data_IF_304500937662
#
_entry.id   IF_304500937662
#
_cell.length_a   1.000
_cell.length_b   1.000
_cell.length_c   1.000
_cell.angle_alpha   90.00
_cell.angle_beta   90.00
_cell.angle_gamma   90.00
#
_symmetry.space_group_name_H-M   'P 1'
#
loop_
_entity.id
_entity.type
_entity.pdbx_description
1 polymer ?
#
# COMPACT_ATOMS: atom_id res chain seq x y z
N UNK A 1 8.99 70.96 -40.38
CA UNK A 1 9.03 69.40 -40.00
C UNK A 1 9.59 69.31 -38.97
N UNK A 2 9.10 68.40 -37.49
CA UNK A 2 10.07 68.86 -36.81
C UNK A 2 8.85 67.63 -35.28
N UNK A 3 9.29 66.58 -35.97
CA UNK A 3 8.43 65.60 -35.23
C UNK A 3 9.46 64.94 -33.78
N UNK A 4 9.05 65.22 -32.70
CA UNK A 4 9.59 64.57 -31.70
C UNK A 4 8.41 63.90 -30.63
N UNK A 5 8.37 62.30 -30.94
CA UNK A 5 8.57 61.34 -30.08
C UNK A 5 7.33 61.08 -28.99
N UNK A 6 6.32 60.14 -28.81
CA UNK A 6 5.92 59.56 -27.68
C UNK A 6 6.16 58.97 -27.03
N UNK A 7 5.87 59.58 -25.76
CA UNK A 7 6.46 58.65 -24.49
C UNK A 7 5.69 56.73 -24.14
N UNK A 8 6.49 55.83 -24.39
CA UNK A 8 6.42 54.93 -24.14
C UNK A 8 5.89 54.61 -22.52
N UNK A 9 5.18 54.44 -22.42
CA UNK A 9 4.89 53.94 -21.25
C UNK A 9 4.76 52.60 -20.71
N UNK A 10 5.86 52.07 -19.74
CA UNK A 10 6.40 51.17 -19.04
C UNK A 10 5.17 50.42 -18.24
N UNK A 11 4.05 49.22 -18.65
CA UNK A 11 3.25 48.80 -17.52
C UNK A 11 4.05 47.34 -17.33
N UNK A 12 4.34 48.05 -15.58
CA UNK A 12 5.60 46.79 -15.03
C UNK A 12 4.38 45.53 -14.38
N UNK A 13 4.19 44.39 -15.34
CA UNK A 13 3.49 43.27 -14.81
C UNK A 13 4.47 42.62 -13.50
N UNK A 14 3.26 43.07 -12.71
CA UNK A 14 3.59 42.27 -11.30
C UNK A 14 2.79 40.84 -11.45
N UNK A 15 4.46 40.19 -11.11
CA UNK A 15 4.23 38.84 -11.33
C UNK A 15 3.57 37.82 -9.61
N UNK A 16 2.21 38.20 -9.67
CA UNK A 16 1.66 37.31 -8.82
C UNK A 16 1.91 36.09 -8.30
N UNK A 17 3.64 36.03 -7.56
CA UNK A 17 3.71 34.61 -6.97
C UNK A 17 2.57 33.76 -6.44
N UNK A 18 1.46 32.79 -7.14
CA UNK A 18 0.80 32.25 -6.16
C UNK A 18 1.91 31.28 -4.74
N UNK A 19 1.40 31.30 -3.80
CA UNK A 19 1.68 30.55 -2.54
C UNK A 19 1.61 29.42 -3.56
N UNK A 20 2.95 28.41 -3.13
CA UNK A 20 3.12 26.88 -3.30
C UNK A 20 2.10 26.87 -2.06
N UNK A 21 1.05 25.63 -2.17
CA UNK A 21 0.29 25.35 -1.61
C UNK A 21 1.55 24.16 -1.10
N UNK A 22 1.74 23.76 0.36
CA UNK A 22 2.32 23.09 1.28
C UNK A 22 1.59 21.50 1.23
N UNK A 23 1.95 20.64 -0.09
CA UNK A 23 1.52 19.22 -0.21
C UNK A 23 1.69 18.72 1.40
N UNK A 24 0.41 18.29 1.81
CA UNK A 24 0.65 17.91 3.38
C UNK A 24 1.84 16.80 3.32
N UNK A 25 2.58 16.30 4.37
CA UNK A 25 3.56 15.60 4.40
C UNK A 25 2.82 14.47 3.96
N UNK A 26 3.15 13.68 2.78
CA UNK A 26 3.32 12.27 2.36
C UNK A 26 2.97 11.29 3.49
N UNK A 27 2.02 10.74 3.93
CA UNK A 27 2.40 9.90 5.02
C UNK A 27 2.55 8.54 4.91
N UNK A 28 2.50 8.02 3.32
CA UNK A 28 3.26 7.32 2.55
C UNK A 28 4.11 7.28 1.51
N UNK A 29 5.19 7.38 1.54
CA UNK A 29 6.29 7.72 0.66
C UNK A 29 6.57 6.62 -0.13
N UNK A 30 6.98 6.90 -1.86
CA UNK A 30 6.99 6.21 -2.93
C UNK A 30 8.56 5.79 -3.60
N UNK A 31 8.55 4.62 -2.88
CA UNK A 31 10.20 4.40 -3.37
C UNK A 31 9.92 3.05 -5.09
N UNK A 32 10.49 3.92 -5.69
CA UNK A 32 10.76 2.60 -6.92
C UNK A 32 11.80 1.83 -6.51
N UNK A 33 12.03 0.46 -6.40
CA UNK A 33 12.61 -0.58 -6.13
C UNK A 33 13.33 -0.68 -7.32
N UNK A 34 12.82 -1.03 -8.69
CA UNK A 34 13.10 -1.47 -10.41
C UNK A 34 11.92 -1.24 -11.13
N UNK A 35 12.12 -1.32 -11.93
CA UNK A 35 11.25 -1.24 -13.05
C UNK A 35 10.40 -1.75 -13.10
N UNK A 36 8.85 -1.41 -12.71
CA UNK A 36 7.45 -1.91 -12.55
C UNK A 36 7.29 -2.62 -11.15
N UNK A 37 7.87 -2.35 -9.78
CA UNK A 37 7.84 -2.84 -8.52
C UNK A 37 8.38 -1.62 -7.65
N UNK A 38 7.72 -1.17 -6.74
CA UNK A 38 7.89 -0.02 -5.92
C UNK A 38 7.50 -0.61 -4.27
N UNK A 39 8.11 -0.15 -3.62
CA UNK A 39 7.63 0.32 -1.94
C UNK A 39 7.01 1.32 -1.76
N UNK A 40 5.95 1.18 -0.74
CA UNK A 40 5.20 2.15 -0.54
C UNK A 40 5.20 2.19 1.23
N UNK A 41 6.12 3.20 1.85
CA UNK A 41 6.62 3.45 3.13
C UNK A 41 5.94 4.10 4.03
N UNK A 42 5.46 3.47 5.37
CA UNK A 42 4.61 4.21 5.77
C UNK A 42 5.63 4.73 6.66
N UNK A 43 5.12 5.43 7.49
CA UNK A 43 5.96 6.15 8.97
C UNK A 43 6.42 4.55 9.88
N UNK A 44 7.81 5.48 10.48
CA UNK A 44 8.65 4.24 11.11
C UNK A 44 7.92 4.44 12.64
N UNK A 45 7.11 4.75 12.68
CA UNK A 45 6.67 5.28 14.41
C UNK A 45 5.54 4.17 14.35
N UNK A 46 4.59 4.09 15.53
CA UNK A 46 3.67 3.37 16.16
C UNK A 46 2.19 3.72 14.82
N UNK A 47 1.45 2.89 14.88
CA UNK A 47 0.42 3.19 14.44
C UNK A 47 -0.75 4.30 15.19
N UNK A 48 -1.11 5.29 14.48
CA UNK A 48 -2.03 6.73 15.14
C UNK A 48 -2.54 6.54 13.78
N UNK A 49 -3.45 8.07 14.83
CA UNK A 49 -4.99 8.28 13.83
C UNK A 49 -4.32 9.22 12.23
N UNK A 50 -2.78 9.64 12.27
CA UNK A 50 -2.63 10.12 11.55
C UNK A 50 -2.35 9.40 10.06
N UNK A 51 -1.67 8.04 10.83
CA UNK A 51 -1.00 7.19 9.73
C UNK A 51 -2.59 6.06 9.27
N UNK A 52 -3.40 5.78 9.94
CA UNK A 52 -4.70 5.10 9.75
C UNK A 52 -4.39 3.90 10.31
N UNK A 53 -3.19 3.37 10.95
CA UNK A 53 -2.52 2.35 11.13
C UNK A 53 -1.77 1.98 10.26
N UNK A 54 -0.96 2.50 8.86
CA UNK A 54 -0.15 2.11 8.14
C UNK A 54 1.43 2.12 8.30
N UNK A 55 1.83 1.89 9.71
CA UNK A 55 3.21 2.19 9.98
C UNK A 55 3.88 0.96 9.43
N UNK A 56 3.88 0.75 8.42
CA UNK A 56 4.94 -0.88 7.71
C UNK A 56 5.03 -0.20 6.27
N UNK A 57 5.67 -0.88 5.74
CA UNK A 57 6.44 -0.60 3.91
C UNK A 57 5.18 -2.12 2.99
N UNK A 58 4.58 -1.24 2.47
CA UNK A 58 4.05 -2.43 1.06
C UNK A 58 4.66 -1.98 0.03
N UNK A 59 4.17 -3.30 -1.03
CA UNK A 59 4.71 -3.50 -2.12
C UNK A 59 3.73 -3.69 -2.79
N UNK A 60 4.17 -2.56 -3.69
CA UNK A 60 3.53 -2.69 -5.66
C UNK A 60 4.18 -3.30 -6.42
N UNK A 61 3.14 -4.48 -7.52
CA UNK A 61 4.11 -4.77 -8.62
C UNK A 61 3.38 -4.77 -10.22
N UNK A 62 3.46 -3.57 -10.41
CA UNK A 62 2.77 -3.36 -12.01
C UNK A 62 3.19 -4.87 -13.47
N UNK A 63 2.01 -4.78 -13.76
CA UNK A 63 2.19 -6.02 -14.84
C UNK A 63 1.52 -5.41 -15.90
N UNK A 64 1.52 -5.91 -17.06
CA UNK A 64 0.77 -5.47 -17.89
C UNK A 64 -1.12 -6.25 -18.15
N UNK A 65 -1.41 -6.89 -16.55
CA UNK A 65 -2.29 -7.27 -16.85
C UNK A 65 -3.04 -6.94 -15.21
N UNK A 66 -2.74 -6.24 -14.81
CA UNK A 66 -2.97 -5.78 -13.75
C UNK A 66 -1.60 -5.42 -12.08
N UNK A 67 -1.86 -4.36 -11.24
CA UNK A 67 -1.26 -4.46 -10.09
C UNK A 67 -1.69 -5.53 -9.03
N UNK A 68 -0.60 -6.12 -8.78
CA UNK A 68 -0.33 -7.22 -7.34
C UNK A 68 0.10 -5.89 -6.24
N UNK A 69 -0.30 -6.13 -5.38
CA UNK A 69 -0.43 -5.17 -3.87
C UNK A 69 0.12 -6.43 -3.25
N UNK A 70 1.15 -5.67 -2.18
CA UNK A 70 1.66 -7.19 -1.31
C UNK A 70 1.54 -6.22 0.31
N UNK A 71 0.56 -6.38 0.73
CA UNK A 71 0.39 -6.34 1.92
C UNK A 71 -1.24 -4.86 2.12
N UNK A 72 -2.06 -4.87 2.70
CA UNK A 72 -3.43 -3.95 2.58
C UNK A 72 -3.41 -2.80 3.37
N UNK A 73 -2.40 -2.56 4.07
CA UNK A 73 -2.85 -2.03 5.19
C UNK A 73 -3.75 -2.14 6.58
N UNK A 74 -3.75 -1.61 6.92
CA UNK A 74 -4.53 -1.87 8.42
C UNK A 74 -5.66 -1.52 9.01
N UNK A 75 -6.22 -0.35 8.14
CA UNK A 75 -7.59 -0.12 7.75
C UNK A 75 -8.52 0.14 6.53
N UNK A 76 -9.51 0.42 6.66
CA UNK A 76 -10.34 0.90 5.17
C UNK A 76 -9.32 2.24 4.72
N UNK A 77 -9.93 3.02 5.39
CA UNK A 77 -9.21 4.30 5.32
C UNK A 77 -7.50 4.48 4.71
N UNK A 78 -6.91 3.54 5.24
CA UNK A 78 -5.62 3.26 5.45
C UNK A 78 -5.28 2.46 3.95
N UNK A 79 -6.24 1.70 3.64
CA UNK A 79 -6.38 1.26 2.38
C UNK A 79 -6.66 1.82 1.38
N UNK A 80 -6.87 2.70 1.29
CA UNK A 80 -7.52 4.01 0.36
C UNK A 80 -6.19 4.84 -0.13
N UNK A 81 -5.89 5.22 1.48
CA UNK A 81 -4.67 5.96 1.06
C UNK A 81 -3.27 5.07 0.33
N UNK A 82 -3.16 4.09 0.65
CA UNK A 82 -2.05 3.24 -0.09
C UNK A 82 -2.78 3.12 -1.81
N UNK A 83 -4.42 3.01 -1.88
CA UNK A 83 -4.66 2.72 -3.28
C UNK A 83 -4.45 4.17 -4.28
N UNK A 84 -4.26 5.78 -3.31
CA UNK A 84 -3.86 6.69 -3.84
C UNK A 84 -2.72 6.99 -4.19
N UNK A 85 -1.22 6.37 -3.63
CA UNK A 85 0.18 6.19 -3.97
C UNK A 85 -0.10 5.47 -5.02
N UNK A 86 -0.86 3.93 -5.11
CA UNK A 86 -0.83 3.27 -6.30
C UNK A 86 -1.12 4.03 -8.02
N UNK A 87 -2.31 5.03 -7.70
CA UNK A 87 -2.74 5.74 -8.82
C UNK A 87 -1.84 6.65 -9.38
N UNK A 88 -0.71 7.07 -8.85
CA UNK A 88 0.17 8.21 -8.98
C UNK A 88 1.11 7.44 -9.92
N UNK A 89 1.22 6.10 -9.34
CA UNK A 89 2.09 5.17 -10.27
C UNK A 89 1.10 4.45 -11.67
N UNK A 90 0.06 4.10 -12.00
CA UNK A 90 -0.32 3.21 -12.92
C UNK A 90 -2.10 3.33 -12.68
N UNK A 91 -2.72 3.68 -13.82
CA UNK A 91 -4.07 3.17 -14.25
C UNK A 91 -4.76 2.00 -14.07
N UNK A 92 -3.95 0.86 -13.72
CA UNK A 92 -4.01 -1.01 -13.94
C UNK A 92 -5.09 -1.07 -12.26
N UNK A 93 -5.80 -1.63 -12.33
CA UNK A 93 -6.52 -1.81 -11.03
C UNK A 93 -5.76 -3.02 -10.20
N UNK A 94 -5.51 -2.99 -9.01
CA UNK A 94 -5.48 -3.88 -8.04
C UNK A 94 -5.99 -5.27 -8.26
N UNK A 95 -5.59 -6.31 -9.25
CA UNK A 95 -6.12 -7.63 -9.32
C UNK A 95 -5.93 -8.42 -8.42
N UNK A 96 -4.55 -8.44 -7.49
CA UNK A 96 -4.42 -9.29 -5.96
C UNK A 96 -3.76 -8.89 -5.29
N UNK A 97 -3.86 -8.80 -4.35
CA UNK A 97 -3.36 -8.49 -2.73
C UNK A 97 -2.75 -10.00 -2.02
N UNK A 98 -1.35 -9.87 -1.76
CA UNK A 98 -0.95 -10.74 -1.19
C UNK A 98 -0.87 -10.57 0.03
N UNK A 99 -1.15 -10.91 1.41
CA UNK A 99 -0.38 -10.85 2.85
C UNK A 99 0.34 -11.49 2.95
N UNK A 100 1.22 -11.15 3.54
CA UNK A 100 2.88 -11.48 4.00
C UNK A 100 3.13 -12.09 5.67
N UNK A 101 1.56 -11.83 6.61
CA UNK A 101 1.81 -12.30 7.79
C UNK A 101 0.45 -12.16 8.24
N UNK A 102 -0.31 -12.30 9.76
CA UNK A 102 -1.05 -12.07 10.51
C UNK A 102 -1.01 -10.46 11.42
N UNK A 103 -0.07 -9.89 11.15
CA UNK A 103 -0.55 -8.33 12.05
C UNK A 103 -1.73 -7.81 11.35
N UNK A 104 -2.21 -6.97 11.86
CA UNK A 104 -3.41 -6.20 11.26
C UNK A 104 -3.08 -5.15 10.30
N UNK A 105 -1.94 -4.46 10.04
CA UNK A 105 -1.36 -3.54 8.64
C UNK A 105 -1.38 -4.66 7.81
N UNK A 106 -0.90 -6.12 7.53
CA UNK A 106 -0.68 -6.84 6.81
C UNK A 106 -1.92 -7.18 5.71
N UNK A 107 -3.53 -6.82 6.59
CA UNK A 107 -4.52 -7.53 6.34
C UNK A 107 -5.68 -6.94 6.55
N UNK A 108 -6.06 -6.36 7.15
CA UNK A 108 -7.22 -5.74 7.81
C UNK A 108 -7.73 -4.54 6.49
N UNK A 109 -6.87 -3.78 5.77
CA UNK A 109 -7.00 -3.02 4.34
C UNK A 109 -7.81 -4.32 3.33
N UNK A 110 -7.40 -5.45 3.32
CA UNK A 110 -8.55 -6.73 2.57
C UNK A 110 -9.50 -6.29 2.08
N UNK A 111 -10.79 -6.11 2.48
CA UNK A 111 -12.11 -6.01 2.38
C UNK A 111 -12.12 -4.07 1.73
N UNK A 112 -11.16 -3.47 1.34
CA UNK A 112 -11.02 -2.88 0.86
C UNK A 112 -11.51 -3.03 -0.69
N UNK A 113 -9.64 -3.80 -1.18
CA UNK A 113 -9.09 -4.42 -2.55
C UNK A 113 -10.09 -5.42 -2.80
N UNK A 114 -11.04 -6.34 -1.55
CA UNK A 114 -11.20 -7.32 -2.55
C UNK A 114 -12.77 -6.54 -2.87
N UNK A 115 -13.61 -6.06 -2.30
CA UNK A 115 -14.67 -5.06 -2.84
C UNK A 115 -14.87 -4.32 -4.12
N UNK A 116 -13.66 -4.41 -4.44
CA UNK A 116 -12.60 -4.11 -5.86
C UNK A 116 -12.46 -4.95 -6.85
N UNK A 117 -12.80 -6.33 -6.34
CA UNK A 117 -12.69 -7.41 -6.87
C UNK A 117 -11.29 -7.92 -7.14
N UNK A 118 -10.42 -7.91 -6.23
CA UNK A 118 -8.91 -8.15 -5.92
C UNK A 118 -8.95 -9.45 -5.42
N UNK A 119 -8.05 -10.35 -5.71
CA UNK A 119 -7.94 -11.70 -5.46
C UNK A 119 -7.33 -11.66 -3.98
N UNK A 120 -7.72 -12.16 -2.68
CA UNK A 120 -6.62 -12.38 -1.42
C UNK A 120 -5.84 -13.45 -1.51
N UNK A 121 -4.68 -13.18 -1.59
CA UNK A 121 -3.53 -14.46 -0.90
C UNK A 121 -2.96 -14.46 0.29
N UNK A 122 -3.34 -15.54 0.76
CA UNK A 122 -1.70 -15.89 2.31
C UNK A 122 -1.96 -17.11 2.09
N UNK A 123 -0.69 -16.88 3.43
CA UNK A 123 -0.55 -18.43 3.58
C UNK A 123 -1.84 -18.79 4.67
N UNK A 124 -2.31 -20.45 5.17
CA UNK A 124 -3.16 -21.07 5.97
C UNK A 124 -2.88 -20.75 7.17
N UNK A 125 -1.48 -20.54 7.28
CA UNK A 125 -1.11 -20.15 9.03
C UNK A 125 -1.58 -19.08 8.95
N UNK A 126 -1.19 -17.76 8.18
CA UNK A 126 -1.83 -16.58 8.29
C UNK A 126 -3.42 -15.96 8.37
N UNK A 127 -4.25 -16.69 7.39
CA UNK A 127 -5.07 -17.17 7.70
C UNK A 127 -5.86 -17.75 9.42
N UNK A 128 -5.55 -18.16 9.45
CA UNK A 128 -5.92 -19.04 10.74
C UNK A 128 -5.39 -18.04 11.85
N UNK A 129 -4.13 -17.08 12.10
CA UNK A 129 -3.34 -16.05 12.92
C UNK A 129 -4.65 -14.84 12.62
N UNK A 130 -5.13 -14.57 12.04
CA UNK A 130 -5.51 -13.71 11.56
C UNK A 130 -7.10 -14.05 12.09
N UNK A 131 -7.41 -14.93 11.89
CA UNK A 131 -9.12 -15.24 12.53
C UNK A 131 -8.70 -15.37 14.33
N UNK A 132 -8.01 -16.11 14.66
CA UNK A 132 -7.56 -16.04 15.98
C UNK A 132 -7.52 -14.78 16.71
N UNK A 133 -6.66 -14.32 16.03
CA UNK A 133 -6.49 -12.70 16.26
C UNK A 133 -7.59 -11.18 16.25
N UNK A 134 -7.90 -11.77 15.16
CA UNK A 134 -9.07 -10.51 14.48
C UNK A 134 -9.46 -9.24 15.55
N UNK A 135 -10.64 -10.12 16.85
CA UNK A 135 -10.92 -9.28 17.65
C UNK A 135 -9.74 -8.68 18.57
N UNK A 136 -8.82 -8.96 18.58
CA UNK A 136 -7.81 -8.57 19.91
C UNK A 136 -7.24 -7.58 18.83
N UNK A 137 -6.54 -7.48 17.59
CA UNK A 137 -6.34 -6.63 16.44
C UNK A 137 -7.37 -5.43 16.41
N UNK A 138 -8.21 -5.98 16.22
CA UNK A 138 -9.11 -4.62 15.84
C UNK A 138 -9.63 -3.51 17.30
N UNK A 139 -9.54 -4.35 17.99
CA UNK A 139 -9.90 -3.83 19.53
C UNK A 139 -8.41 -2.44 19.74
N UNK A 140 -6.98 -3.29 19.42
CA UNK A 140 -6.23 -2.42 19.93
C UNK A 140 -5.66 -1.39 18.82
N UNK A 141 -6.54 -1.78 17.43
CA UNK A 141 -5.98 -0.64 16.25
C UNK A 141 -6.83 0.27 17.21
N UNK A 142 -8.00 0.17 17.45
CA UNK A 142 -9.15 1.27 17.98
C UNK A 142 -8.73 2.27 18.69
N UNK A 143 -7.76 1.48 19.74
CA UNK A 143 -7.50 2.73 20.67
C UNK A 143 -5.91 3.09 20.23
N UNK A 144 -5.38 2.96 19.00
CA UNK A 144 -3.86 3.63 18.54
C UNK A 144 -5.18 4.52 17.39
N UNK A 145 -6.18 4.43 16.49
CA UNK A 145 -6.29 5.38 15.36
C UNK A 145 -8.03 5.37 15.31
N UNK A 146 -8.45 5.29 16.65
CA UNK A 146 -9.63 5.81 16.80
C UNK A 146 -10.62 4.90 16.14
N UNK A 147 -11.61 4.83 16.58
CA UNK A 147 -13.06 4.37 16.43
C UNK A 147 -13.58 4.51 15.07
N UNK A 148 -13.67 5.20 14.23
CA UNK A 148 -14.08 5.63 13.18
C UNK A 148 -13.61 4.99 11.72
N UNK A 149 -12.04 5.02 11.81
CA UNK A 149 -11.30 4.16 10.73
C UNK A 149 -11.72 2.56 11.05
N UNK A 150 -11.87 2.14 12.71
CA UNK A 150 -12.01 0.60 12.87
C UNK A 150 -13.39 0.26 12.28
N UNK A 151 -14.49 1.06 12.66
CA UNK A 151 -15.91 0.74 12.25
C UNK A 151 -16.43 0.87 10.75
N UNK A 152 -15.15 1.31 9.96
CA UNK A 152 -15.05 1.51 8.68
C UNK A 152 -14.04 -0.15 7.97
N UNK A 153 -13.85 -0.67 8.47
CA UNK A 153 -13.14 -1.96 8.30
C UNK A 153 -13.59 -3.13 8.54
N UNK A 154 -13.90 -3.70 7.21
CA UNK A 154 -14.56 -5.01 7.31
C UNK A 154 -12.82 -6.24 7.54
N UNK A 155 -13.12 -6.70 8.14
CA UNK A 155 -12.32 -8.09 8.37
C UNK A 155 -12.15 -9.07 7.37
N UNK A 156 -11.71 -9.22 5.59
CA UNK A 156 -11.88 -10.03 5.12
C UNK A 156 -10.23 -10.35 4.78
N UNK A 157 -10.81 -12.35 4.96
CA UNK A 157 -10.01 -13.39 5.01
C UNK A 157 -9.34 -13.53 3.13
N UNK A 158 -8.06 -14.54 2.79
CA UNK A 158 -7.76 -14.15 1.84
C UNK A 158 -8.58 -15.66 1.34
N UNK A 159 -8.82 -15.70 0.00
CA UNK A 159 -9.72 -16.48 -0.64
C UNK A 159 -8.91 -17.56 -1.08
N UNK A 160 -7.76 -17.27 -2.24
CA UNK A 160 -6.85 -18.36 -1.91
C UNK A 160 -5.84 -18.57 -0.82
N UNK A 161 -5.81 -19.48 -0.54
CA UNK A 161 -4.66 -20.11 0.18
C UNK A 161 -3.59 -20.87 -0.21
N UNK A 162 -2.17 -21.11 0.48
CA UNK A 162 -1.67 -22.09 0.25
C UNK A 162 -0.61 -22.89 1.58
N UNK A 163 0.15 -23.25 1.63
CA UNK A 163 0.90 -24.17 2.54
C UNK A 163 2.01 -23.81 2.67
N UNK A 164 3.15 -24.55 2.14
CA UNK A 164 4.70 -23.90 1.92
C UNK A 164 4.66 -22.81 0.76
N UNK A 165 4.06 -23.18 -0.61
CA UNK A 165 4.64 -22.75 -1.91
C UNK A 165 3.54 -22.41 -2.43
N UNK A 166 3.33 -21.26 -2.79
CA UNK A 166 2.49 -21.21 -4.15
C UNK A 166 3.26 -19.88 -5.46
N UNK A 167 2.59 -20.87 -6.53
CA UNK A 167 3.52 -19.56 -7.84
C UNK A 167 2.03 -19.22 -8.43
N UNK A 168 2.50 -17.99 -9.05
CA UNK A 168 1.50 -17.63 -10.33
C UNK A 168 2.49 -16.50 -11.30
N UNK A 169 1.74 -16.26 -12.45
CA UNK A 169 2.42 -15.28 -12.93
C UNK A 169 1.14 -14.53 -13.32
N UNK A 170 2.00 -13.34 -13.80
CA UNK A 170 0.63 -11.90 -14.28
C UNK A 170 0.93 -11.21 -15.27
N UNK A 171 0.50 -10.94 -16.18
CA UNK A 171 1.25 -9.90 -17.39
C UNK A 171 2.98 -10.28 -17.04
N UNK A 172 3.47 -12.12 -17.44
CA UNK A 172 4.55 -11.85 -17.50
C UNK A 172 5.89 -12.02 -16.59
N UNK A 173 5.44 -11.77 -15.12
CA UNK A 173 5.35 -11.50 -13.94
C UNK A 173 5.48 -12.72 -13.07
N UNK A 174 6.69 -13.49 -12.61
CA UNK A 174 6.45 -14.95 -12.02
C UNK A 174 6.57 -14.17 -10.44
N UNK A 175 5.52 -14.42 -9.80
CA UNK A 175 5.36 -14.23 -8.14
C UNK A 175 5.54 -15.47 -7.45
N UNK A 176 6.37 -15.67 -6.49
CA UNK A 176 6.88 -16.88 -5.86
C UNK A 176 6.24 -16.39 -4.45
N UNK A 177 5.44 -17.16 -3.51
CA UNK A 177 5.16 -16.95 -2.50
C UNK A 177 5.54 -18.44 -1.47
N UNK A 178 6.21 -17.66 -0.38
CA UNK A 178 7.20 -18.95 0.59
C UNK A 178 6.66 -18.75 1.77
N UNK A 179 6.19 -19.56 2.61
CA UNK A 179 5.68 -20.10 4.20
C UNK A 179 6.83 -20.48 4.63
N UNK A 180 8.41 -20.24 4.79
CA UNK A 180 9.43 -21.04 5.40
C UNK A 180 9.04 -21.63 7.22
N UNK A 181 7.73 -21.20 7.44
CA UNK A 181 7.83 -21.38 9.27
C UNK A 181 7.65 -19.82 9.46
N UNK A 182 7.50 -20.01 11.08
CA UNK A 182 6.96 -19.19 11.79
C UNK A 182 8.14 -18.01 11.78
N UNK A 183 7.91 -16.60 11.89
CA UNK A 183 8.92 -15.91 12.47
C UNK A 183 8.53 -14.60 13.27
N UNK A 184 8.23 -13.79 13.04
CA UNK A 184 7.23 -12.45 13.82
C UNK A 184 5.61 -12.80 13.99
N UNK A 185 4.97 -13.61 13.01
CA UNK A 185 3.74 -14.20 13.34
C UNK A 185 4.25 -15.69 12.83
N UNK A 186 2.71 -16.65 12.84
CA UNK A 186 2.56 -17.90 12.75
C UNK A 186 2.75 -18.03 11.24
N UNK A 187 2.09 -17.36 10.78
CA UNK A 187 1.46 -16.70 8.96
C UNK A 187 2.82 -16.36 8.08
N UNK A 188 4.00 -15.73 8.63
CA UNK A 188 4.85 -15.00 7.87
C UNK A 188 5.26 -15.80 6.72
N UNK A 189 5.31 -14.90 5.16
CA UNK A 189 5.41 -15.02 4.00
C UNK A 189 6.40 -14.09 3.49
N UNK A 190 7.25 -14.57 2.22
CA UNK A 190 8.05 -13.35 1.99
C UNK A 190 7.52 -13.84 0.17
N UNK A 191 7.27 -13.24 -0.86
CA UNK A 191 7.14 -12.82 -1.86
C UNK A 191 8.28 -12.65 -2.48
N UNK A 192 9.08 -13.53 -3.63
CA UNK A 192 10.09 -13.54 -4.35
C UNK A 192 9.77 -13.53 -5.81
N UNK A 193 10.68 -12.25 -6.31
CA UNK A 193 10.19 -11.79 -7.85
C UNK A 193 11.20 -12.47 -8.60
N UNK A 194 11.70 -13.51 -8.98
CA UNK A 194 13.07 -14.07 -9.93
C UNK A 194 13.62 -13.19 -10.63
N UNK A 195 12.82 -13.17 -11.87
CA UNK A 195 13.39 -12.09 -13.06
C UNK A 195 13.76 -10.53 -12.23
N UNK A 196 12.77 -10.37 -11.67
CA UNK A 196 13.32 -8.84 -10.79
C UNK A 196 14.74 -8.82 -9.67
N UNK A 197 14.77 -9.74 -9.38
CA UNK A 197 15.92 -9.90 -7.91
C UNK A 197 15.21 -9.24 -6.93
N UNK A 198 13.80 -9.18 -6.97
CA UNK A 198 13.31 -8.20 -5.73
C UNK A 198 12.32 -9.46 -4.69
N UNK A 199 12.76 -9.28 -3.79
CA UNK A 199 11.84 -10.30 -2.43
C UNK A 199 11.14 -8.83 -1.38
N UNK A 200 10.00 -9.15 -1.11
CA UNK A 200 9.09 -8.50 -0.02
C UNK A 200 9.21 -9.51 1.04
N UNK A 201 9.89 -9.02 2.32
CA UNK A 201 9.83 -9.87 3.34
C UNK A 201 8.74 -9.84 4.15
N UNK A 202 7.92 -8.88 4.20
CA UNK A 202 6.98 -9.12 4.71
C UNK A 202 7.67 -8.72 6.60
N UNK A 203 7.22 -9.10 7.82
CA UNK A 203 7.98 -8.87 8.91
C UNK A 203 9.11 -9.51 8.97
N UNK A 204 9.58 -10.08 8.39
CA UNK A 204 11.10 -11.49 8.44
C UNK A 204 11.97 -10.40 8.89
N UNK A 205 12.25 -9.67 8.36
CA UNK A 205 13.81 -8.83 8.51
C UNK A 205 13.48 -7.11 8.99
#
# INVERSE_FOLDING_TARGET
MSMVKPSALFLAAMLVLAPLQSQGEQKLALQQVTEGVYAIVGELGNRSKDNLGNNATFGLVVTAEGAVLIDSGGTHPGAREIELQIQSITDQPVVRVINTGGQDHRWLGNGYFSNQGAQIIASEAAVNDQKARTQDQLILLGNLVGEKPVRATDPVYADKTFTDFFEFELGGVIFELHHSGQAHTPGDSYVWLPQKQVMFTGDIV
#
